data_IF_511765240444
#
_entry.id   IF_511765240444
#
_cell.length_a   1.000
_cell.length_b   1.000
_cell.length_c   1.000
_cell.angle_alpha   90.00
_cell.angle_beta   90.00
_cell.angle_gamma   90.00
#
_symmetry.space_group_name_H-M   'P 1'
#
loop_
_entity.id
_entity.type
_entity.pdbx_description
1 polymer ?
#
# COMPACT_ATOMS: atom_id res chain seq x y z
N UNK A 1 23.73 -25.63 -50.18
CA UNK A 1 23.89 -25.43 -49.18
C UNK A 1 24.17 -24.11 -49.14
N UNK A 2 23.58 -23.35 -47.91
CA UNK A 2 22.65 -23.80 -46.07
C UNK A 2 21.58 -22.65 -45.96
N UNK A 3 20.56 -22.95 -46.26
CA UNK A 3 19.88 -22.93 -44.75
C UNK A 3 20.03 -22.08 -43.94
N UNK A 4 19.42 -21.18 -43.07
CA UNK A 4 19.15 -20.35 -41.84
C UNK A 4 19.08 -19.01 -41.79
N UNK A 5 18.07 -18.48 -42.58
CA UNK A 5 17.98 -16.54 -42.16
C UNK A 5 16.62 -16.48 -42.38
N UNK A 6 15.60 -17.19 -41.92
CA UNK A 6 14.34 -16.87 -41.77
C UNK A 6 13.57 -17.18 -40.37
N UNK A 7 14.35 -16.66 -38.87
CA UNK A 7 14.26 -16.86 -37.61
C UNK A 7 14.16 -15.94 -37.21
N UNK A 8 13.80 -14.79 -37.40
CA UNK A 8 14.37 -13.51 -36.61
C UNK A 8 13.10 -12.31 -36.25
N UNK A 9 12.09 -12.84 -37.57
CA UNK A 9 10.68 -11.80 -37.60
C UNK A 9 9.40 -12.48 -36.67
N UNK A 10 9.86 -13.36 -36.60
CA UNK A 10 8.42 -14.35 -35.77
C UNK A 10 8.29 -14.13 -34.07
N UNK A 11 9.03 -13.02 -33.82
CA UNK A 11 9.46 -12.55 -32.35
C UNK A 11 8.64 -11.00 -32.32
N UNK A 12 8.32 -10.55 -33.22
CA UNK A 12 7.53 -9.21 -32.91
C UNK A 12 6.08 -8.80 -32.73
N UNK A 13 5.27 -10.00 -32.56
CA UNK A 13 4.12 -10.35 -32.44
C UNK A 13 3.68 -10.27 -31.21
N UNK A 14 4.53 -10.32 -30.32
CA UNK A 14 4.17 -10.90 -28.47
C UNK A 14 3.94 -9.60 -27.47
N UNK A 15 4.06 -7.83 -28.29
CA UNK A 15 3.28 -7.43 -27.28
C UNK A 15 2.08 -7.03 -27.27
N UNK A 16 0.80 -7.65 -27.12
CA UNK A 16 -0.76 -7.79 -27.07
C UNK A 16 -0.53 -7.05 -25.81
N UNK A 17 -1.25 -5.27 -25.81
CA UNK A 17 -1.35 -4.63 -24.98
C UNK A 17 -1.79 -5.46 -23.81
N UNK A 18 -1.16 -5.56 -22.61
CA UNK A 18 -1.80 -5.57 -21.06
C UNK A 18 -1.85 -4.09 -20.34
N UNK A 19 -3.50 -4.12 -21.03
CA UNK A 19 -4.12 -2.71 -20.83
C UNK A 19 -3.92 -2.25 -19.45
N UNK A 20 -2.43 -1.47 -19.16
CA UNK A 20 -2.77 -0.67 -17.87
C UNK A 20 -3.91 0.57 -18.00
N UNK A 21 -4.92 -0.37 -17.62
CA UNK A 21 -6.76 0.68 -17.37
C UNK A 21 -5.72 1.55 -16.02
N UNK A 22 -5.35 2.78 -16.60
CA UNK A 22 -4.99 3.53 -15.16
C UNK A 22 -6.48 4.34 -15.19
N UNK A 23 -7.19 3.44 -14.61
CA UNK A 23 -8.33 3.95 -14.00
C UNK A 23 -8.02 4.65 -12.46
N UNK A 24 -7.60 5.03 -12.48
CA UNK A 24 -7.63 6.28 -11.50
C UNK A 24 -8.18 7.24 -11.89
N UNK A 25 -9.16 7.45 -11.48
CA UNK A 25 -9.58 8.40 -11.53
C UNK A 25 -9.04 9.56 -10.13
N UNK A 26 -7.88 10.19 -10.43
CA UNK A 26 -7.45 10.72 -9.25
C UNK A 26 -9.15 11.92 -8.84
N UNK A 27 -9.21 11.60 -7.83
CA UNK A 27 -10.12 12.22 -7.19
C UNK A 27 -10.07 13.46 -6.74
N UNK A 28 -10.08 14.70 -7.86
CA UNK A 28 -9.69 15.65 -7.26
C UNK A 28 -10.39 16.33 -6.35
N UNK A 29 -11.44 15.31 -5.63
CA UNK A 29 -12.37 16.59 -4.58
C UNK A 29 -12.07 16.13 -3.45
N UNK A 30 -11.03 15.18 -2.82
CA UNK A 30 -10.39 14.23 -1.87
C UNK A 30 -9.42 14.85 -1.41
N UNK A 31 -8.92 15.76 -0.76
CA UNK A 31 -7.69 16.01 0.04
C UNK A 31 -6.64 14.58 0.79
N UNK A 32 -7.24 13.79 1.21
CA UNK A 32 -6.99 12.66 1.57
C UNK A 32 -7.25 11.45 1.23
N UNK A 33 -6.06 10.91 1.82
CA UNK A 33 -6.02 9.16 0.88
C UNK A 33 -5.75 8.84 2.41
N UNK A 34 -6.48 7.55 2.13
CA UNK A 34 -6.38 6.38 3.24
C UNK A 34 -5.48 4.97 3.45
N UNK A 35 -5.02 4.96 3.72
CA UNK A 35 -3.90 3.39 4.14
C UNK A 35 -4.08 2.66 5.10
N UNK A 36 -4.06 1.65 4.67
CA UNK A 36 -4.28 0.29 5.91
C UNK A 36 -2.68 -0.55 6.16
N UNK A 37 -3.02 -0.62 7.90
CA UNK A 37 -1.80 -1.13 7.93
C UNK A 37 -2.17 -2.50 9.44
N UNK A 38 -1.58 -3.71 9.18
CA UNK A 38 -0.94 -4.75 10.81
C UNK A 38 -0.02 -4.16 11.29
N UNK A 39 -0.40 -3.92 12.73
CA UNK A 39 0.44 -3.67 13.62
C UNK A 39 1.37 -4.75 14.18
N UNK A 40 2.60 -5.32 13.31
CA UNK A 40 2.93 -6.31 13.68
C UNK A 40 4.36 -6.61 14.29
N UNK A 41 4.53 -4.81 15.24
CA UNK A 41 5.83 -4.88 15.53
C UNK A 41 5.48 -3.92 17.01
N UNK A 42 6.46 -3.95 17.94
CA UNK A 42 5.94 -2.79 19.25
C UNK A 42 6.38 -1.52 18.71
N UNK A 43 7.29 -0.79 17.67
CA UNK A 43 7.60 0.02 17.80
C UNK A 43 8.99 0.16 18.17
N UNK A 44 9.82 1.31 18.00
CA UNK A 44 10.68 1.70 18.81
C UNK A 44 10.99 3.03 19.69
N UNK A 45 11.17 3.07 20.72
CA UNK A 45 11.16 4.30 21.67
C UNK A 45 11.50 5.68 20.84
N UNK A 46 10.83 6.40 21.38
CA UNK A 46 11.59 7.61 20.37
C UNK A 46 11.51 8.77 22.27
N UNK A 47 13.12 9.33 22.39
CA UNK A 47 12.83 9.70 23.79
C UNK A 47 12.04 11.12 24.11
N UNK A 48 11.28 11.23 24.65
CA UNK A 48 9.87 12.54 24.51
C UNK A 48 9.12 12.44 23.45
N UNK A 49 8.73 11.46 22.56
CA UNK A 49 7.98 11.35 21.19
C UNK A 49 7.00 10.05 20.99
N UNK A 50 7.70 9.49 22.12
CA UNK A 50 6.26 8.31 22.26
C UNK A 50 7.28 6.62 21.63
N UNK A 51 6.61 6.52 20.80
CA UNK A 51 6.32 5.66 19.64
C UNK A 51 6.60 5.58 18.32
N UNK A 52 8.07 5.21 17.64
CA UNK A 52 8.20 5.02 16.46
C UNK A 52 7.88 3.52 15.52
N UNK A 53 6.91 3.96 14.53
CA UNK A 53 6.09 2.87 13.50
C UNK A 53 6.91 2.90 12.50
N UNK A 54 7.16 2.05 11.29
CA UNK A 54 7.77 2.00 9.93
C UNK A 54 7.00 0.84 9.66
N UNK A 55 5.96 0.64 9.05
CA UNK A 55 5.10 -0.22 8.55
C UNK A 55 4.59 -0.35 6.95
N UNK A 56 4.77 -1.17 6.40
CA UNK A 56 4.30 -1.57 5.04
C UNK A 56 2.55 -1.40 5.08
N UNK A 57 2.29 0.12 4.64
CA UNK A 57 0.71 0.15 4.79
C UNK A 57 0.17 0.19 2.86
N UNK A 58 -1.07 -0.26 3.00
CA UNK A 58 -1.90 -0.36 1.22
C UNK A 58 -3.13 0.47 1.46
N UNK A 59 -3.24 0.66 0.28
CA UNK A 59 -4.09 1.80 -0.38
C UNK A 59 -5.41 1.14 -0.84
N UNK A 60 -6.41 1.89 -1.16
CA UNK A 60 -8.01 1.13 -1.10
C UNK A 60 -7.48 -0.76 -2.64
N UNK A 61 -6.72 -0.11 -3.61
CA UNK A 61 -6.13 -1.12 -4.70
C UNK A 61 -5.11 -2.30 -3.94
N UNK A 62 -4.49 -2.21 -2.91
CA UNK A 62 -3.74 -3.08 -2.67
C UNK A 62 -1.73 -2.73 -2.68
N UNK A 63 -1.97 -1.77 -3.30
CA UNK A 63 -0.84 -0.77 -3.61
C UNK A 63 0.53 -0.42 -2.04
N UNK A 64 0.96 -1.08 -1.90
CA UNK A 64 2.13 -0.92 -0.99
C UNK A 64 2.47 0.29 -1.26
N UNK A 65 2.59 1.01 0.17
CA UNK A 65 3.53 2.35 0.44
C UNK A 65 3.92 2.36 2.19
N UNK A 66 5.42 2.69 2.25
CA UNK A 66 6.42 2.51 3.35
C UNK A 66 5.72 3.59 4.36
N UNK A 67 5.13 3.64 5.56
CA UNK A 67 4.64 4.97 5.95
C UNK A 67 5.65 4.61 7.19
N UNK A 68 6.01 6.10 7.92
CA UNK A 68 6.52 6.14 9.10
C UNK A 68 5.64 7.03 9.94
N UNK A 69 5.57 6.48 11.32
CA UNK A 69 4.31 7.26 12.15
C UNK A 69 5.11 7.36 13.43
N UNK A 70 4.45 8.48 14.34
CA UNK A 70 5.09 8.37 15.86
C UNK A 70 3.94 8.38 16.42
N UNK A 71 3.61 7.50 17.33
CA UNK A 71 2.31 7.75 18.16
C UNK A 71 2.91 7.78 19.78
N UNK A 72 1.97 8.77 20.36
CA UNK A 72 1.91 9.22 21.87
C UNK A 72 2.11 7.83 22.52
N UNK A 73 1.67 6.66 22.67
CA UNK A 73 1.61 5.52 22.93
C UNK A 73 1.22 4.04 22.37
N UNK A 74 1.80 2.49 22.48
CA UNK A 74 2.05 1.64 22.20
C UNK A 74 0.58 1.46 21.49
N UNK A 75 1.01 1.15 20.24
CA UNK A 75 -0.37 0.14 19.37
C UNK A 75 -0.29 -1.21 20.08
N UNK A 76 -1.70 -1.77 20.23
CA UNK A 76 -1.60 -2.92 20.27
C UNK A 76 -1.10 -3.88 18.79
N UNK A 77 0.02 -4.94 19.25
CA UNK A 77 -0.08 -5.85 18.32
C UNK A 77 -1.08 -6.49 17.54
N UNK A 78 -1.19 -6.71 16.41
CA UNK A 78 -2.10 -7.45 15.44
C UNK A 78 -3.60 -6.58 15.17
N UNK A 79 -3.52 -5.06 15.76
CA UNK A 79 -4.10 -4.12 15.55
C UNK A 79 -4.40 -4.19 14.11
N UNK A 80 -5.64 -3.91 13.53
CA UNK A 80 -5.98 -3.29 12.18
C UNK A 80 -5.87 -2.06 11.65
N UNK A 81 -5.28 -1.23 10.99
CA UNK A 81 -5.26 0.57 11.33
C UNK A 81 -5.61 1.22 9.80
N UNK A 82 -6.31 2.31 9.83
CA UNK A 82 -6.64 2.85 8.71
C UNK A 82 -5.57 4.38 9.12
N UNK A 83 -4.99 4.75 8.38
CA UNK A 83 -4.19 6.50 8.64
C UNK A 83 -4.88 6.94 7.17
N UNK A 84 -5.35 7.95 7.80
CA UNK A 84 -5.85 8.95 7.17
C UNK A 84 -4.58 10.34 6.60
N UNK A 85 -4.07 10.31 5.64
CA UNK A 85 -2.97 11.45 5.27
C UNK A 85 -3.41 12.70 4.12
N UNK A 86 -3.08 13.79 4.43
CA UNK A 86 -3.63 14.74 3.58
C UNK A 86 -2.74 14.71 2.57
N UNK A 87 -2.82 16.07 1.55
CA UNK A 87 -2.09 16.08 0.04
C UNK A 87 -0.56 16.52 0.56
N UNK A 88 -0.08 17.49 2.06
CA UNK A 88 1.10 17.50 2.03
C UNK A 88 1.56 16.10 2.48
N UNK A 89 1.73 15.10 2.81
CA UNK A 89 1.46 13.58 3.06
C UNK A 89 1.29 13.63 4.62
N UNK A 90 1.02 14.11 5.69
CA UNK A 90 0.99 13.93 6.92
C UNK A 90 -0.35 13.49 6.93
N UNK A 91 0.30 12.45 8.44
CA UNK A 91 -1.58 11.61 9.11
C UNK A 91 -2.25 12.68 9.79
N UNK A 92 -2.97 12.62 9.48
CA UNK A 92 -4.40 13.58 10.07
C UNK A 92 -5.37 12.53 10.96
N UNK A 93 -5.23 11.13 10.14
CA UNK A 93 -5.80 10.25 11.58
C UNK A 93 -5.33 9.27 11.97
N UNK A 94 -5.75 8.03 12.61
CA UNK A 94 -5.23 7.17 12.84
C UNK A 94 -6.66 6.14 13.56
N UNK A 95 -7.36 5.49 12.69
CA UNK A 95 -8.27 4.85 13.92
C UNK A 95 -8.31 3.14 13.64
N UNK A 96 -8.49 2.51 14.72
CA UNK A 96 -8.61 1.09 14.71
C UNK A 96 -9.85 0.43 13.88
N UNK A 97 -9.66 -0.51 12.63
CA UNK A 97 -10.82 -0.68 11.67
C UNK A 97 -10.74 -2.41 11.70
N UNK A 98 -11.98 -2.56 11.80
CA UNK A 98 -12.14 -4.07 11.51
C UNK A 98 -12.14 -4.97 9.69
N UNK A 99 -11.14 -5.65 10.09
CA UNK A 99 -10.83 -6.67 8.17
C UNK A 99 -12.04 -6.34 7.34
N UNK A 100 -13.04 -6.47 7.86
CA UNK A 100 -14.65 -6.06 6.98
C UNK A 100 -14.36 -4.65 6.16
N UNK A 101 -14.16 -3.91 6.79
CA UNK A 101 -13.94 -2.39 6.76
C UNK A 101 -13.05 -2.09 5.49
N UNK A 102 -11.87 -3.00 5.70
CA UNK A 102 -10.66 -2.97 5.01
C UNK A 102 -10.99 -3.02 3.79
N UNK A 103 -10.58 -2.34 2.58
CA UNK A 103 -11.17 -2.98 1.20
C UNK A 103 -10.03 -4.41 0.76
N UNK A 104 -10.88 -5.22 0.12
CA UNK A 104 -10.60 -6.97 -0.18
C UNK A 104 -9.17 -6.87 -0.69
N UNK A 105 -8.63 -5.91 -1.85
CA UNK A 105 -7.40 -5.65 -2.47
C UNK A 105 -6.18 -5.60 -1.20
N UNK A 106 -6.15 -5.00 -0.28
CA UNK A 106 -5.54 -4.22 0.72
C UNK A 106 -5.58 -5.80 2.05
N UNK A 107 -6.65 -6.04 2.07
CA UNK A 107 -7.02 -7.44 3.23
C UNK A 107 -5.82 -8.84 2.55
N UNK A 108 -5.69 -8.77 0.86
CA UNK A 108 -4.65 -9.99 0.93
C UNK A 108 -3.27 -9.56 0.76
N UNK A 109 -3.19 -8.12 0.95
CA UNK A 109 -1.82 -8.13 1.50
C UNK A 109 -1.26 -7.86 2.80
N UNK A 110 -2.24 -7.84 3.89
CA UNK A 110 -2.21 -7.73 5.00
C UNK A 110 -1.71 -8.92 5.81
N UNK A 111 -1.86 -10.33 5.34
CA UNK A 111 -1.12 -11.79 5.17
C UNK A 111 -1.60 -11.52 6.84
N UNK A 112 -2.79 -11.49 7.30
CA UNK A 112 -3.57 -11.89 8.68
C UNK A 112 -4.28 -13.18 8.51
N UNK A 113 -3.88 -14.30 9.24
CA UNK A 113 -4.15 -15.60 9.06
C UNK A 113 -5.41 -15.78 10.15
#
# INVERSE_FOLDING_TARGET
MKKNLSLIIALLLGSVALAGCERDQYNVLGNETEFYAAMLSEGKDVTNQGKKYTLPTYDKDGNKKILTYIADSKIPEGSLVKFTINHQGDVTNLDNVAIKDIPEPAQKQLHIQ
#
